data_IF_489327557008
#
_entry.id   IF_489327557008
#
_cell.length_a   1.000
_cell.length_b   1.000
_cell.length_c   1.000
_cell.angle_alpha   90.00
_cell.angle_beta   90.00
_cell.angle_gamma   90.00
#
_symmetry.space_group_name_H-M   'P 1'
#
loop_
_entity.id
_entity.type
_entity.pdbx_description
1 polymer ?
#
# COMPACT_ATOMS: atom_id res chain seq x y z
N UNK A 1 -8.35 3.68 -9.26
CA UNK A 1 -6.98 4.42 -8.42
C UNK A 1 -6.14 4.95 -9.16
N UNK A 2 -5.90 6.33 -8.88
CA UNK A 2 -4.84 7.23 -9.70
C UNK A 2 -3.79 6.77 -9.44
N UNK A 3 -2.72 6.71 -10.17
CA UNK A 3 -1.19 6.30 -9.61
C UNK A 3 -0.64 7.64 -10.49
N UNK A 4 -0.14 8.28 -9.10
CA UNK A 4 0.38 9.55 -9.19
C UNK A 4 1.65 9.51 -10.01
N UNK A 5 3.06 8.55 -9.34
CA UNK A 5 3.99 8.70 -9.79
C UNK A 5 4.86 9.48 -8.32
N UNK A 6 4.47 9.47 -7.77
CA UNK A 6 5.29 10.48 -6.43
C UNK A 6 4.95 9.77 -5.23
N UNK A 7 5.98 9.17 -4.91
CA UNK A 7 6.38 8.11 -4.07
C UNK A 7 6.30 8.68 -2.66
N UNK A 8 5.50 8.59 -1.69
CA UNK A 8 5.34 8.90 -0.20
C UNK A 8 6.05 8.52 1.10
N UNK A 9 6.64 7.67 0.47
CA UNK A 9 7.83 6.81 1.25
C UNK A 9 7.76 5.35 1.13
N UNK A 10 9.11 4.53 1.94
CA UNK A 10 9.20 3.25 1.72
C UNK A 10 8.45 2.20 2.49
N UNK A 11 8.18 0.78 2.10
CA UNK A 11 7.79 -0.03 3.04
C UNK A 11 9.01 -1.61 2.78
N UNK A 12 8.53 -2.75 4.07
CA UNK A 12 9.35 -3.43 3.52
C UNK A 12 8.72 -4.65 3.79
N UNK A 13 9.08 -5.60 2.59
CA UNK A 13 8.48 -6.72 2.46
C UNK A 13 8.67 -7.58 3.75
N UNK A 14 7.62 -8.08 4.44
CA UNK A 14 7.70 -8.86 6.35
C UNK A 14 7.63 -10.09 6.01
N UNK A 15 6.72 -10.50 4.75
CA UNK A 15 6.08 -11.93 4.36
C UNK A 15 5.38 -11.79 3.29
N UNK A 16 5.80 -13.12 3.06
CA UNK A 16 5.16 -13.52 1.79
C UNK A 16 4.68 -14.70 2.11
N UNK A 17 2.74 -15.20 1.92
CA UNK A 17 2.20 -16.36 2.19
C UNK A 17 1.31 -16.90 0.81
N UNK A 18 1.97 -18.00 0.74
CA UNK A 18 1.00 -18.89 -0.27
C UNK A 18 -0.32 -19.13 -0.24
N UNK A 19 -1.21 -18.31 -1.01
CA UNK A 19 -2.77 -19.07 -0.43
C UNK A 19 -3.29 -19.76 -1.80
N UNK A 20 -3.51 -20.58 -2.13
CA UNK A 20 -4.13 -21.46 -3.26
C UNK A 20 -3.98 -21.07 -4.59
N UNK A 21 -3.11 -20.96 -5.08
CA UNK A 21 -3.12 -20.10 -6.62
C UNK A 21 -2.95 -18.44 -6.45
N UNK A 22 -2.49 -18.22 -5.07
CA UNK A 22 -2.50 -16.59 -5.03
C UNK A 22 -1.38 -16.30 -3.74
N UNK A 23 -0.95 -15.06 -3.69
CA UNK A 23 0.18 -14.74 -2.61
C UNK A 23 -0.38 -13.66 -1.47
N UNK A 24 -0.29 -13.53 -0.61
CA UNK A 24 -0.41 -12.52 0.22
C UNK A 24 0.83 -12.17 0.53
N UNK A 25 1.06 -10.56 0.31
CA UNK A 25 2.54 -10.21 0.86
C UNK A 25 2.12 -8.48 1.27
N UNK A 26 2.84 -8.84 2.77
CA UNK A 26 2.47 -7.79 3.81
C UNK A 26 3.93 -6.64 3.99
N UNK A 27 3.51 -5.48 3.91
CA UNK A 27 4.61 -4.38 3.50
C UNK A 27 3.95 -4.29 4.94
N UNK A 28 5.39 -3.26 5.55
CA UNK A 28 5.23 -2.85 7.05
C UNK A 28 6.17 -1.41 6.49
N UNK A 29 5.65 -0.16 7.11
CA UNK A 29 6.16 1.18 6.46
C UNK A 29 6.14 2.19 8.32
N UNK A 30 7.47 2.83 7.77
CA UNK A 30 7.08 3.56 9.11
C UNK A 30 5.83 4.70 9.63
N UNK A 31 5.16 4.32 10.47
CA UNK A 31 3.96 5.44 11.06
C UNK A 31 3.88 6.59 11.46
N UNK A 32 3.35 7.27 10.92
CA UNK A 32 3.64 8.54 11.37
C UNK A 32 1.92 9.09 11.84
N UNK A 33 1.84 9.54 12.86
CA UNK A 33 -0.01 10.08 13.66
C UNK A 33 -0.12 11.55 12.61
N UNK A 34 0.64 12.01 12.39
CA UNK A 34 0.82 13.45 11.78
C UNK A 34 0.18 13.08 10.57
N UNK A 35 1.05 12.24 9.83
CA UNK A 35 0.50 12.19 8.48
C UNK A 35 0.05 10.97 8.20
N UNK A 36 -0.84 10.24 8.70
CA UNK A 36 -1.55 9.55 9.01
C UNK A 36 -3.33 10.59 9.04
N UNK A 37 -3.36 11.07 9.81
CA UNK A 37 -4.44 12.66 9.76
C UNK A 37 -4.57 13.44 8.47
N UNK A 38 -3.45 13.25 7.68
CA UNK A 38 -3.66 14.20 6.53
C UNK A 38 -3.29 12.91 5.10
N UNK A 39 -4.02 11.60 5.38
CA UNK A 39 -4.31 10.94 4.34
C UNK A 39 -2.97 9.95 3.84
N UNK A 40 -1.85 9.62 4.87
CA UNK A 40 -0.97 9.12 4.25
C UNK A 40 -1.20 7.60 5.32
N UNK A 41 -2.17 6.44 5.20
CA UNK A 41 -2.44 5.59 5.61
C UNK A 41 -3.41 4.56 4.93
N UNK A 42 -3.38 3.76 4.74
CA UNK A 42 -3.97 2.62 4.33
C UNK A 42 -4.88 2.54 4.98
N UNK A 43 -6.14 1.77 4.34
CA UNK A 43 -7.84 1.53 4.44
C UNK A 43 -8.08 0.39 4.23
N UNK A 44 -8.67 -0.45 4.67
CA UNK A 44 -9.38 -2.06 4.11
C UNK A 44 -10.17 -1.47 3.18
N UNK A 45 -9.76 -2.85 2.09
CA UNK A 45 -10.79 -2.24 0.77
C UNK A 45 -10.15 -0.77 -0.07
N UNK A 46 -9.40 0.01 0.25
CA UNK A 46 -8.43 0.97 -0.44
C UNK A 46 -7.74 1.01 -1.50
N UNK A 47 -7.08 1.59 -1.73
CA UNK A 47 -6.01 1.35 -2.99
C UNK A 47 -4.69 1.66 -2.21
N UNK A 48 -3.59 1.27 -2.86
CA UNK A 48 -2.22 1.88 -2.49
C UNK A 48 -1.44 1.56 -3.78
N UNK A 49 0.14 2.07 -3.97
CA UNK A 49 0.74 1.87 -5.39
C UNK A 49 1.75 1.40 -4.34
N UNK A 50 2.39 0.06 -4.80
CA UNK A 50 3.77 -0.42 -4.22
C UNK A 50 4.36 -0.42 -5.98
N UNK A 51 5.65 -0.10 -5.88
CA UNK A 51 6.72 -0.08 -7.07
C UNK A 51 5.71 0.30 -8.12
N UNK A 52 4.88 1.35 -8.35
CA UNK A 52 4.33 1.73 -9.46
C UNK A 52 3.02 0.79 -9.88
N UNK A 53 2.71 -0.19 -8.82
CA UNK A 53 1.35 -1.18 -9.17
C UNK A 53 0.71 -1.01 -8.70
N UNK A 54 -0.88 -0.59 -8.71
CA UNK A 54 -1.83 -0.47 -7.82
C UNK A 54 -2.94 -1.51 -7.59
N UNK A 55 -2.79 -1.76 -5.67
CA UNK A 55 -3.28 -2.77 -5.52
C UNK A 55 -4.26 -2.29 -4.65
N UNK A 56 -5.19 -3.22 -3.80
CA UNK A 56 -6.21 -3.27 -2.96
C UNK A 56 -5.71 -3.83 -1.73
N UNK A 57 -5.90 -2.74 -0.72
CA UNK A 57 -5.15 -3.27 0.14
C UNK A 57 -6.48 -4.51 1.56
N UNK A 58 -5.79 -4.74 2.24
CA UNK A 58 -6.42 -6.12 2.99
C UNK A 58 -5.72 -5.81 4.16
N UNK A 59 -6.31 -6.23 5.47
CA UNK A 59 -5.84 -6.58 6.97
C UNK A 59 -4.99 -5.31 7.10
N UNK A 60 -5.09 -4.37 7.21
CA UNK A 60 -4.44 -2.94 7.44
C UNK A 60 -3.97 -2.82 8.88
N UNK A 61 -2.96 -2.39 9.37
CA UNK A 61 -2.79 -1.91 10.78
C UNK A 61 -2.34 -0.52 10.84
N UNK A 62 -1.99 0.15 11.89
CA UNK A 62 -1.06 1.13 11.92
C UNK A 62 -0.07 1.83 10.91
N UNK A 63 0.37 0.61 10.99
CA UNK A 63 1.94 0.09 10.37
C UNK A 63 2.11 -0.38 9.42
N UNK A 64 1.31 -1.26 9.07
CA UNK A 64 1.40 -2.34 7.72
C UNK A 64 -0.23 -2.23 7.01
N UNK A 65 0.30 -3.29 5.95
CA UNK A 65 -0.93 -4.04 4.96
C UNK A 65 -0.56 -4.83 3.82
N UNK A 66 -1.79 -5.64 4.15
CA UNK A 66 -1.77 -7.12 2.99
C UNK A 66 -2.22 -6.35 1.94
N UNK A 67 -1.95 -7.19 1.02
CA UNK A 67 -2.32 -7.30 -0.38
C UNK A 67 -2.57 -8.78 -0.99
N UNK A 68 -3.59 -8.79 -1.84
CA UNK A 68 -3.59 -10.32 -2.17
C UNK A 68 -3.09 -10.21 -3.99
N UNK A 69 -2.13 -11.19 -4.47
CA UNK A 69 -1.64 -10.90 -5.80
C UNK A 69 -1.64 -12.14 -6.49
N UNK A 70 -2.69 -12.25 -7.13
CA UNK A 70 -3.08 -13.51 -8.33
C UNK A 70 -2.08 -13.73 -9.52
N UNK A 71 -1.88 -14.90 -10.05
CA UNK A 71 -1.23 -15.36 -10.99
C UNK A 71 -0.71 -14.26 -12.04
N UNK A 72 -1.72 -13.49 -12.57
CA UNK A 72 -1.54 -12.73 -14.17
C UNK A 72 -0.81 -11.34 -13.00
N UNK A 73 -0.87 -10.94 -12.02
CA UNK A 73 -0.21 -9.92 -11.53
C UNK A 73 0.95 -9.80 -11.17
N UNK A 74 0.83 -11.26 -10.03
CA UNK A 74 2.56 -11.58 -9.87
C UNK A 74 3.55 -12.13 -11.39
N UNK A 75 3.07 -12.39 -12.65
CA UNK A 75 4.11 -12.78 -13.65
C UNK A 75 4.10 -11.02 -14.03
N UNK A 76 3.30 -10.59 -14.22
CA UNK A 76 3.47 -9.12 -15.29
C UNK A 76 4.05 -7.91 -14.42
N UNK A 77 3.69 -8.29 -13.80
CA UNK A 77 4.45 -7.20 -12.65
C UNK A 77 5.78 -7.31 -11.60
N UNK A 78 6.84 -6.71 -11.27
CA UNK A 78 7.92 -6.58 -10.48
C UNK A 78 7.68 -7.39 -9.31
N UNK A 79 6.34 -8.20 -9.13
CA UNK A 79 5.98 -8.61 -7.67
C UNK A 79 6.67 -10.00 -7.44
N UNK A 80 7.24 -10.85 -8.75
CA UNK A 80 7.83 -11.80 -8.70
C UNK A 80 9.12 -11.84 -8.75
N UNK A 81 9.34 -10.46 -8.36
CA UNK A 81 11.32 -9.90 -7.55
C UNK A 81 11.42 -10.08 -6.27
N UNK A 82 10.14 -9.56 -5.89
CA UNK A 82 10.04 -9.65 -4.18
C UNK A 82 10.16 -10.81 -3.09
N UNK A 83 11.22 -10.21 -2.34
CA UNK A 83 11.42 -11.69 -1.26
C UNK A 83 11.00 -10.67 0.50
N UNK A 84 10.92 -11.43 0.91
CA UNK A 84 11.28 -10.90 2.95
C UNK A 84 12.56 -10.04 2.60
N UNK A 85 12.04 -8.86 3.13
CA UNK A 85 13.30 -7.51 3.19
C UNK A 85 13.61 -6.58 2.33
N UNK A 86 12.42 -7.20 1.57
CA UNK A 86 12.46 -5.75 -0.10
C UNK A 86 11.70 -4.90 0.24
N UNK A 87 12.62 -3.82 -0.43
CA UNK A 87 12.44 -2.43 0.15
C UNK A 87 11.23 -1.92 -1.11
N UNK A 88 10.39 -1.22 -0.63
CA UNK A 88 9.52 -1.04 -1.68
C UNK A 88 8.68 0.31 -1.54
N UNK A 89 8.51 1.03 -3.07
CA UNK A 89 8.03 2.39 -2.45
C UNK A 89 6.52 2.54 -2.87
N UNK A 90 5.90 3.21 -1.71
CA UNK A 90 4.33 2.60 -1.91
C UNK A 90 3.75 4.30 -2.05
N UNK A 91 2.56 4.55 -2.51
CA UNK A 91 1.92 5.75 -2.56
C UNK A 91 0.92 5.47 -2.57
N UNK A 92 0.25 5.81 -0.71
CA UNK A 92 -1.24 5.98 -0.49
C UNK A 92 -2.11 6.80 -1.51
N UNK A 93 -3.27 6.20 -1.37
CA UNK A 93 -4.48 6.49 -2.61
C UNK A 93 -4.79 8.66 -2.23
N UNK A 94 -4.87 9.27 -3.20
CA UNK A 94 -4.89 10.31 -3.15
C UNK A 94 -6.42 10.86 -2.70
N UNK A 95 -7.39 10.13 -2.56
CA UNK A 95 -8.80 9.94 -1.68
C UNK A 95 -8.53 10.65 -0.19
N UNK A 96 -7.92 9.68 0.20
CA UNK A 96 -7.20 10.34 2.10
C UNK A 96 -6.96 11.41 1.67
N UNK A 97 -5.96 11.68 1.13
CA UNK A 97 -5.38 12.93 1.26
C UNK A 97 -6.05 14.24 0.75
N UNK A 98 -6.92 14.19 -0.27
CA UNK A 98 -7.94 15.15 -0.64
C UNK A 98 -9.09 15.19 0.81
N UNK A 99 -9.49 14.10 1.22
CA UNK A 99 -10.75 14.55 2.25
C UNK A 99 -10.20 15.30 3.61
N UNK A 100 -8.91 14.70 4.03
CA UNK A 100 -7.70 15.37 4.91
C UNK A 100 -7.89 17.17 5.06
N UNK A 101 -7.64 17.31 3.45
CA UNK A 101 -7.38 18.43 3.26
C UNK A 101 -8.86 19.53 3.39
N UNK A 102 -10.17 18.32 2.69
CA UNK A 102 -11.22 19.28 3.44
C UNK A 102 -11.65 19.58 4.27
N UNK A 103 -11.56 18.13 4.94
CA UNK A 103 -12.27 18.27 6.64
C UNK A 103 -11.06 19.75 6.98
N UNK A 104 -10.07 19.88 6.54
CA UNK A 104 -9.52 20.61 7.50
C UNK A 104 -9.94 22.23 7.44
N UNK A 105 -10.93 23.03 6.36
CA UNK A 105 -11.04 23.62 6.33
C UNK A 105 -13.15 23.59 6.56
N UNK A 106 -13.26 22.33 6.93
CA UNK A 106 -14.64 22.68 7.84
C UNK A 106 -14.39 22.39 8.96
N UNK A 107 -13.20 21.88 9.71
CA UNK A 107 -13.49 21.89 11.35
C UNK A 107 -12.88 23.44 11.83
#
# INVERSE_FOLDING_TARGET
HIVQGHVDQTAECVAIKDAEGSWYFTFRYKFDKEMAKRGYMTVDKGSVTVNGVSLTVCNPTDDSFQVAIIPYTFEHTNFHTFQVGSIVNIEFDIIGKYLSRMMHFNA
#
